data_IF_450107955783
#
_entry.id   IF_450107955783
#
_cell.length_a   1.000
_cell.length_b   1.000
_cell.length_c   1.000
_cell.angle_alpha   90.00
_cell.angle_beta   90.00
_cell.angle_gamma   90.00
#
_symmetry.space_group_name_H-M   'P 1'
#
loop_
_entity.id
_entity.type
_entity.pdbx_description
1 polymer ?
#
# COMPACT_ATOMS: atom_id res chain seq x y z
N UNK A 1 41.13 33.75 48.80
CA UNK A 1 40.24 34.92 49.42
C UNK A 1 38.67 33.86 49.89
N UNK A 2 38.48 33.30 51.03
CA UNK A 2 37.33 32.76 51.54
C UNK A 2 35.99 31.82 50.65
N UNK A 3 36.71 30.44 51.04
CA UNK A 3 35.94 29.25 50.86
C UNK A 3 34.42 29.61 51.62
N UNK A 4 33.48 28.83 51.26
CA UNK A 4 32.14 28.76 52.18
C UNK A 4 31.77 27.25 51.45
N UNK A 5 31.50 26.79 52.76
CA UNK A 5 30.65 25.63 53.17
C UNK A 5 29.74 25.41 53.75
N UNK A 6 28.65 25.07 52.94
CA UNK A 6 27.39 24.90 54.44
C UNK A 6 26.64 23.53 54.36
N UNK A 7 26.78 22.85 54.99
CA UNK A 7 25.97 21.43 55.22
C UNK A 7 24.63 21.46 55.86
N UNK A 8 24.40 20.28 55.60
CA UNK A 8 22.95 19.28 55.88
C UNK A 8 21.76 20.23 56.31
N UNK A 9 20.50 19.45 55.80
CA UNK A 9 19.44 18.67 57.16
C UNK A 9 18.45 18.22 55.99
N UNK A 10 18.45 16.96 56.04
CA UNK A 10 17.20 16.07 55.67
C UNK A 10 16.37 16.27 56.75
N UNK A 11 15.02 15.96 56.40
CA UNK A 11 14.16 15.12 57.32
C UNK A 11 13.50 13.58 56.92
N UNK A 12 13.31 12.68 57.25
CA UNK A 12 13.00 11.66 56.95
C UNK A 12 11.27 11.38 56.77
N UNK A 13 10.61 11.12 55.70
CA UNK A 13 9.34 10.76 55.57
C UNK A 13 9.40 9.16 55.53
N UNK A 14 8.63 8.60 56.93
CA UNK A 14 7.99 7.16 56.21
C UNK A 14 7.16 7.15 55.90
N UNK A 15 6.96 6.18 54.32
CA UNK A 15 6.12 5.59 53.59
C UNK A 15 5.75 4.43 53.54
N UNK A 16 4.34 4.20 54.39
CA UNK A 16 3.71 2.55 54.40
C UNK A 16 4.05 1.64 52.78
N UNK A 17 4.20 0.65 52.59
CA UNK A 17 4.01 -0.06 51.39
C UNK A 17 2.75 -0.54 51.81
N UNK A 18 1.59 -0.72 51.15
CA UNK A 18 0.52 -1.45 50.60
C UNK A 18 1.18 -2.34 49.55
N UNK A 19 1.39 -3.32 50.04
CA UNK A 19 1.71 -4.41 48.91
C UNK A 19 -0.04 -4.81 48.44
N UNK A 20 0.19 -4.45 46.80
CA UNK A 20 -1.49 -4.64 46.52
C UNK A 20 -0.36 -6.14 45.79
N UNK A 21 -1.83 -6.86 45.68
CA UNK A 21 -1.62 -8.35 45.38
C UNK A 21 -1.40 -8.29 42.94
N UNK A 22 -0.11 -8.10 42.72
CA UNK A 22 -0.68 -8.12 41.42
C UNK A 22 -1.35 -9.19 41.00
N UNK A 23 -2.89 -8.96 40.86
CA UNK A 23 -3.46 -9.94 40.00
C UNK A 23 -3.04 -10.06 38.59
N UNK A 24 -2.38 -11.00 37.81
CA UNK A 24 -1.77 -11.30 36.87
C UNK A 24 -3.06 -10.94 36.03
N UNK A 25 -3.27 -9.98 35.12
CA UNK A 25 -4.64 -9.99 34.47
C UNK A 25 -3.88 -10.85 33.07
N UNK A 26 -4.15 -11.96 33.33
CA UNK A 26 -3.65 -13.14 31.96
C UNK A 26 -4.88 -12.43 30.73
N UNK A 27 -4.04 -11.53 30.10
CA UNK A 27 -4.27 -11.17 28.96
C UNK A 27 -5.11 -12.07 27.85
N UNK A 28 -6.03 -12.71 27.68
CA UNK A 28 -6.79 -13.52 26.78
C UNK A 28 -6.12 -12.88 25.73
N UNK A 29 -5.17 -13.72 24.91
CA UNK A 29 -4.98 -13.68 23.72
C UNK A 29 -5.46 -14.43 23.14
N UNK A 30 -6.59 -13.85 22.90
CA UNK A 30 -7.77 -14.25 21.67
C UNK A 30 -7.32 -14.46 20.27
N UNK A 31 -6.95 -14.80 19.74
CA UNK A 31 -6.37 -14.95 18.45
C UNK A 31 -7.32 -14.40 17.76
N UNK A 32 -7.22 -12.78 17.43
CA UNK A 32 -8.02 -11.92 16.90
C UNK A 32 -7.03 -12.24 15.45
N UNK A 33 -7.72 -12.31 14.64
CA UNK A 33 -7.28 -12.70 12.92
C UNK A 33 -7.17 -11.40 12.76
N UNK A 34 -5.63 -10.87 12.04
CA UNK A 34 -5.64 -9.47 11.89
C UNK A 34 -6.96 -9.11 10.48
N UNK A 35 -7.45 -7.86 10.51
CA UNK A 35 -7.97 -7.44 9.63
C UNK A 35 -7.85 -7.28 8.50
N UNK A 36 -8.12 -7.77 7.04
CA UNK A 36 -7.67 -7.46 6.04
C UNK A 36 -8.83 -6.75 5.42
N UNK A 37 -8.79 -5.94 4.28
CA UNK A 37 -10.07 -5.19 3.49
C UNK A 37 -9.65 -4.82 2.32
N UNK A 38 -10.54 -5.06 1.17
CA UNK A 38 -9.72 -5.14 -0.01
C UNK A 38 -10.50 -4.21 -1.10
N UNK A 39 -9.80 -3.17 -1.51
CA UNK A 39 -10.57 -2.16 -2.79
C UNK A 39 -10.01 -2.34 -3.66
N UNK A 40 -10.76 -2.13 -5.32
CA UNK A 40 -10.54 -2.16 -6.52
C UNK A 40 -9.62 -0.64 -6.89
N UNK A 41 -8.40 -0.75 -7.44
CA UNK A 41 -7.98 0.28 -8.14
C UNK A 41 -8.77 0.47 -9.79
N UNK A 42 -7.99 1.23 -10.03
CA UNK A 42 -8.70 1.69 -11.74
C UNK A 42 -7.64 2.21 -12.25
N UNK A 43 -7.48 2.17 -13.37
CA UNK A 43 -6.72 2.99 -14.23
C UNK A 43 -7.31 4.08 -15.43
N UNK A 44 -6.82 5.11 -15.52
CA UNK A 44 -7.68 6.27 -16.27
C UNK A 44 -6.22 7.03 -16.84
N UNK A 45 -6.12 7.40 -17.85
CA UNK A 45 -5.48 7.98 -18.74
C UNK A 45 -3.84 8.29 -17.91
N UNK A 46 -3.25 6.49 -17.63
CA UNK A 46 -1.79 6.75 -16.66
C UNK A 46 -1.85 6.90 -15.52
N UNK A 47 -3.20 7.01 -15.11
CA UNK A 47 -3.45 7.61 -13.29
C UNK A 47 -3.64 5.99 -12.47
N UNK A 48 -3.34 6.31 -11.07
CA UNK A 48 -3.79 5.06 -10.11
C UNK A 48 -5.12 5.50 -9.59
N UNK A 49 -6.29 5.24 -9.83
CA UNK A 49 -7.51 5.53 -9.52
C UNK A 49 -8.28 4.70 -8.32
N UNK A 50 -9.05 4.96 -7.03
CA UNK A 50 -9.75 4.49 -6.16
C UNK A 50 -11.24 5.72 -6.01
N UNK A 51 -11.86 4.71 -6.05
CA UNK A 51 -13.13 5.56 -5.91
C UNK A 51 -13.32 5.67 -4.20
N UNK A 52 -13.41 7.40 -4.37
CA UNK A 52 -13.88 7.45 -2.49
C UNK A 52 -15.48 8.25 -2.41
N UNK A 53 -15.95 7.66 -1.54
CA UNK A 53 -17.52 7.54 -0.99
C UNK A 53 -17.23 8.89 0.20
N UNK A 54 -18.15 9.86 0.15
CA UNK A 54 -17.77 10.46 1.32
C UNK A 54 -19.33 11.11 1.86
N UNK A 55 -19.47 11.09 3.34
CA UNK A 55 -20.40 11.36 3.85
C UNK A 55 -22.44 10.74 3.35
N UNK A 56 -21.97 9.15 3.06
CA UNK A 56 -22.64 8.88 2.02
C UNK A 56 -23.22 8.83 0.86
N UNK A 57 -22.42 9.79 0.33
CA UNK A 57 -22.62 10.39 -1.17
C UNK A 57 -21.80 10.01 -2.29
N UNK A 58 -21.53 11.39 -2.98
CA UNK A 58 -21.14 10.84 -4.27
C UNK A 58 -19.57 10.74 -4.48
N UNK A 59 -19.83 9.73 -5.30
CA UNK A 59 -18.92 8.84 -5.95
C UNK A 59 -17.61 9.79 -6.26
N UNK A 60 -16.29 9.90 -5.37
CA UNK A 60 -15.36 10.94 -5.89
C UNK A 60 -13.99 10.08 -7.14
N UNK A 61 -13.62 9.60 -7.93
CA UNK A 61 -12.32 9.42 -7.82
C UNK A 61 -11.04 10.26 -7.85
N UNK A 62 -10.40 9.22 -7.29
CA UNK A 62 -9.42 9.77 -6.19
C UNK A 62 -8.21 9.51 -7.06
N UNK A 63 -6.72 10.10 -7.07
CA UNK A 63 -5.30 9.39 -7.06
C UNK A 63 -5.11 8.99 -6.33
N UNK A 64 -4.82 7.58 -5.83
CA UNK A 64 -4.17 6.87 -5.24
C UNK A 64 -2.59 7.27 -5.87
N UNK A 65 -1.54 8.10 -4.00
CA UNK A 65 -0.63 8.60 -4.59
C UNK A 65 0.70 8.08 -3.43
N UNK A 66 1.16 7.51 -4.16
CA UNK A 66 2.05 6.93 -2.93
C UNK A 66 3.67 8.06 -2.39
N UNK A 67 3.17 9.05 -3.57
CA UNK A 67 4.22 9.99 -3.80
C UNK A 67 3.91 11.29 -2.61
N UNK A 68 2.83 11.55 -2.45
CA UNK A 68 2.11 12.14 -1.13
C UNK A 68 2.29 11.68 -0.17
N UNK A 69 2.83 12.78 0.71
CA UNK A 69 2.28 13.12 2.57
C UNK A 69 1.23 13.20 3.01
N UNK A 70 -0.01 13.46 2.24
CA UNK A 70 -1.38 13.98 2.77
C UNK A 70 -2.11 13.94 1.89
N UNK A 71 -3.63 14.04 1.93
CA UNK A 71 -4.62 13.97 0.97
C UNK A 71 -4.96 15.21 0.52
N UNK A 72 -5.41 15.32 -0.71
CA UNK A 72 -5.58 16.30 -1.05
C UNK A 72 -7.25 16.41 -2.19
N UNK A 73 -8.17 17.28 -1.94
CA UNK A 73 -9.45 17.34 -2.91
C UNK A 73 -9.84 18.98 -3.44
N UNK A 74 -10.25 19.01 -4.80
CA UNK A 74 -10.48 19.96 -5.60
C UNK A 74 -11.73 20.57 -5.16
N UNK A 75 -11.22 22.31 -5.30
CA UNK A 75 -12.32 23.63 -4.73
C UNK A 75 -13.34 23.28 -4.99
N UNK A 76 -13.92 22.96 -6.47
CA UNK A 76 -15.07 22.33 -6.67
C UNK A 76 -16.06 21.07 -5.77
N UNK A 77 -15.47 20.48 -5.88
CA UNK A 77 -15.90 19.07 -4.67
C UNK A 77 -15.97 19.63 -3.18
N UNK A 78 -15.17 20.38 -3.01
CA UNK A 78 -15.42 20.99 -1.46
C UNK A 78 -16.91 22.13 -1.79
N UNK A 79 -17.28 22.87 -2.16
CA UNK A 79 -18.00 23.88 -2.68
C UNK A 79 -19.77 23.09 -3.29
N UNK A 80 -19.61 21.99 -3.78
CA UNK A 80 -20.32 21.09 -3.61
C UNK A 80 -21.09 20.24 -2.58
N UNK A 81 -20.42 19.79 -2.08
CA UNK A 81 -20.88 19.48 -0.64
C UNK A 81 -20.47 20.26 0.64
N UNK A 82 -20.49 21.50 0.38
CA UNK A 82 -21.14 22.76 1.64
C UNK A 82 -19.48 22.76 2.33
N UNK A 83 -18.83 22.00 2.39
CA UNK A 83 -17.90 22.10 3.31
C UNK A 83 -17.13 22.71 3.55
N UNK A 84 -16.63 23.11 4.89
CA UNK A 84 -16.50 24.29 5.66
C UNK A 84 -14.61 24.24 5.86
N UNK A 85 -14.06 25.81 5.80
CA UNK A 85 -12.74 25.64 5.79
C UNK A 85 -12.56 25.60 7.41
N UNK A 86 -11.59 24.36 7.96
CA UNK A 86 -11.47 24.36 9.05
C UNK A 86 -9.96 24.31 9.65
N UNK A 87 -9.17 25.08 8.84
CA UNK A 87 -7.65 25.67 8.62
C UNK A 87 -6.78 26.17 7.63
N UNK A 88 -5.77 26.40 7.41
CA UNK A 88 -4.85 27.01 6.74
C UNK A 88 -4.27 25.46 6.01
N UNK A 89 -3.67 25.88 4.94
CA UNK A 89 -2.81 24.56 4.60
C UNK A 89 -1.15 24.61 4.24
N UNK A 90 -0.53 23.92 4.44
CA UNK A 90 1.01 24.32 3.45
C UNK A 90 0.88 22.95 2.47
N UNK A 91 1.11 23.73 1.46
CA UNK A 91 1.09 22.62 0.54
C UNK A 91 2.41 23.18 -0.58
N UNK A 92 3.33 21.81 -0.77
CA UNK A 92 4.28 22.62 -1.74
C UNK A 92 4.27 21.37 -2.85
N UNK A 93 4.28 22.41 -4.11
CA UNK A 93 4.19 21.46 -5.05
C UNK A 93 5.59 20.64 -5.67
N UNK A 94 5.36 19.14 -5.84
CA UNK A 94 6.50 18.55 -5.98
C UNK A 94 6.86 18.53 -7.30
N UNK A 95 6.61 19.24 -8.24
CA UNK A 95 7.24 19.29 -9.48
C UNK A 95 8.38 20.54 -9.16
N UNK A 96 7.95 21.69 -9.10
CA UNK A 96 8.52 22.85 -8.64
C UNK A 96 9.20 23.40 -7.21
N UNK A 97 8.87 22.55 -6.33
CA UNK A 97 9.15 22.73 -4.55
C UNK A 97 8.77 24.01 -3.90
N UNK A 98 7.57 24.75 -5.12
CA UNK A 98 7.07 26.22 -4.24
C UNK A 98 5.66 25.70 -3.89
N UNK A 99 5.42 26.67 -3.04
CA UNK A 99 4.52 26.47 -1.59
C UNK A 99 3.20 26.95 -3.29
N UNK A 100 2.13 26.22 -3.14
CA UNK A 100 0.53 26.65 -3.84
C UNK A 100 -0.08 27.57 -2.96
N UNK A 101 -0.35 28.55 -3.36
CA UNK A 101 -1.75 29.97 -3.22
C UNK A 101 -3.20 28.68 -3.17
N UNK A 102 -3.71 29.99 -2.16
CA UNK A 102 -5.40 30.08 -1.93
C UNK A 102 -5.57 28.50 -1.37
N UNK A 103 -4.67 27.99 -0.51
CA UNK A 103 -5.33 26.55 0.02
C UNK A 103 -5.39 26.46 1.12
N UNK A 104 -6.24 25.52 1.41
CA UNK A 104 -7.05 25.50 2.99
C UNK A 104 -7.06 24.16 3.37
N UNK A 105 -7.49 23.72 4.76
CA UNK A 105 -7.93 22.60 5.34
C UNK A 105 -9.40 22.40 5.46
N UNK A 106 -9.78 21.18 4.72
CA UNK A 106 -10.83 20.68 5.24
C UNK A 106 -11.29 19.91 6.29
N UNK A 107 -12.27 18.85 6.42
CA UNK A 107 -12.23 18.02 7.10
C UNK A 107 -13.66 17.00 6.23
N UNK A 108 -13.74 15.81 5.42
CA UNK A 108 -14.46 15.04 4.53
C UNK A 108 -14.75 14.10 5.81
N UNK A 109 -16.02 14.22 6.06
CA UNK A 109 -16.46 13.36 7.07
C UNK A 109 -17.06 11.97 6.33
N UNK A 110 -17.29 10.94 7.16
CA UNK A 110 -17.45 9.09 7.10
C UNK A 110 -16.74 8.70 5.36
N UNK A 111 -15.02 9.03 5.33
CA UNK A 111 -14.53 8.54 3.69
C UNK A 111 -14.58 7.34 4.11
N UNK A 112 -15.27 6.92 2.97
CA UNK A 112 -14.63 5.34 2.52
C UNK A 112 -13.72 5.47 1.06
N UNK A 113 -12.94 4.79 0.98
CA UNK A 113 -12.37 4.29 -0.21
C UNK A 113 -12.47 3.05 -0.82
N UNK A 114 -12.89 2.52 -2.14
CA UNK A 114 -12.98 1.65 -2.21
C UNK A 114 -13.86 0.56 -1.54
N UNK A 115 -14.78 0.87 -0.61
CA UNK A 115 -15.15 -0.17 0.30
C UNK A 115 -14.39 -0.20 1.85
N UNK A 116 -13.23 0.37 1.77
CA UNK A 116 -12.79 0.53 3.21
C UNK A 116 -13.01 1.88 4.40
N UNK A 117 -13.61 1.79 5.16
CA UNK A 117 -13.74 2.45 6.15
C UNK A 117 -12.79 3.16 6.41
N UNK A 118 -12.46 4.77 6.38
CA UNK A 118 -11.60 5.31 6.84
C UNK A 118 -12.21 6.39 7.93
N UNK A 119 -12.77 6.77 7.66
CA UNK A 119 -13.94 7.77 8.71
C UNK A 119 -13.11 9.11 8.22
N UNK A 120 -13.67 10.31 9.56
CA UNK A 120 -13.25 11.57 9.20
C UNK A 120 -11.59 12.01 8.69
N UNK A 121 -11.57 12.53 8.14
CA UNK A 121 -10.57 12.83 7.30
C UNK A 121 -9.71 14.79 7.21
N UNK A 122 -8.88 15.23 7.29
CA UNK A 122 -8.50 16.40 7.08
C UNK A 122 -7.99 16.27 5.05
N UNK A 123 -8.34 17.24 4.69
CA UNK A 123 -8.01 17.56 3.04
C UNK A 123 -7.80 18.61 3.04
N UNK A 124 -6.46 18.92 2.09
CA UNK A 124 -5.62 19.96 1.58
C UNK A 124 -6.90 20.26 0.70
N UNK A 125 -7.41 22.05 0.49
CA UNK A 125 -7.79 22.04 -0.85
C UNK A 125 -7.18 23.13 -1.61
N UNK A 126 -7.48 22.60 -2.70
CA UNK A 126 -7.02 23.51 -3.69
C UNK A 126 -7.13 23.32 -5.10
N UNK A 127 -7.75 24.22 -5.83
CA UNK A 127 -7.45 24.13 -7.56
C UNK A 127 -6.77 22.98 -8.49
N UNK A 128 -6.75 21.74 -8.59
CA UNK A 128 -6.44 20.57 -9.67
C UNK A 128 -6.38 20.70 -10.91
N UNK A 129 -5.90 21.14 -11.65
CA UNK A 129 -5.97 20.84 -13.36
C UNK A 129 -6.55 19.95 -13.89
N UNK A 130 -7.20 18.72 -13.13
CA UNK A 130 -7.63 17.17 -13.90
C UNK A 130 -9.07 17.36 -13.94
N UNK A 131 -9.88 17.65 -14.65
CA UNK A 131 -11.58 16.74 -14.74
C UNK A 131 -11.81 15.50 -14.50
N UNK A 132 -10.83 14.96 -14.38
CA UNK A 132 -11.77 13.73 -14.03
C UNK A 132 -10.98 13.00 -12.71
N UNK A 133 -10.59 13.82 -12.10
CA UNK A 133 -10.05 13.54 -10.77
C UNK A 133 -10.87 14.27 -9.60
N UNK A 134 -11.14 13.67 -8.68
CA UNK A 134 -11.60 14.62 -7.76
C UNK A 134 -10.61 15.00 -6.42
N UNK A 135 -9.34 14.51 -6.62
CA UNK A 135 -8.51 14.95 -5.44
C UNK A 135 -7.23 13.52 -5.46
N UNK A 136 -6.82 13.11 -3.88
CA UNK A 136 -5.24 12.50 -4.18
C UNK A 136 -5.76 11.96 -2.82
N UNK A 137 -5.41 10.70 -2.74
CA UNK A 137 -5.31 10.13 -1.22
C UNK A 137 -3.82 9.50 -1.28
N UNK A 138 -3.24 9.50 0.03
CA UNK A 138 -2.04 8.54 0.40
C UNK A 138 -2.07 7.65 1.31
N UNK A 139 -1.15 6.91 0.94
CA UNK A 139 -1.39 5.39 2.27
C UNK A 139 -1.39 6.17 3.48
N UNK A 140 -0.88 7.08 4.01
CA UNK A 140 -1.35 7.70 5.37
C UNK A 140 -2.96 7.49 5.90
N UNK A 141 -3.72 7.55 4.94
CA UNK A 141 -4.88 7.72 4.96
C UNK A 141 -5.66 6.28 5.77
N UNK A 142 -4.64 5.14 5.80
CA UNK A 142 -5.18 4.53 6.41
C UNK A 142 -4.66 4.24 8.06
N UNK A 143 -3.77 5.17 8.67
CA UNK A 143 -3.37 5.00 10.24
C UNK A 143 -2.06 4.39 10.39
N UNK A 144 -2.10 3.53 11.34
CA UNK A 144 -1.35 2.69 11.54
C UNK A 144 -1.22 0.93 10.71
N UNK A 145 -2.07 1.41 10.03
CA UNK A 145 -2.22 -0.09 9.16
C UNK A 145 -1.45 -0.25 7.85
N UNK A 146 -0.99 -1.66 7.64
CA UNK A 146 0.43 -1.53 6.54
C UNK A 146 -1.41 -1.61 5.20
N UNK A 147 -0.31 -0.56 3.90
CA UNK A 147 -1.19 -0.51 2.78
C UNK A 147 -0.38 -1.44 1.41
N UNK A 148 -1.34 -2.46 1.08
CA UNK A 148 -0.11 -3.19 -0.03
C UNK A 148 -1.20 -2.88 -1.29
N UNK A 149 -0.07 -2.79 -2.16
CA UNK A 149 -0.57 -2.39 -3.44
C UNK A 149 -0.01 -3.61 -4.21
N UNK A 150 -1.33 -4.46 -5.18
CA UNK A 150 -0.97 -5.76 -5.73
C UNK A 150 -1.34 -4.96 -7.43
N UNK A 151 -0.86 -4.12 -7.84
CA UNK A 151 -0.51 -3.35 -8.62
C UNK A 151 -0.94 -3.88 -9.83
N UNK A 152 -0.26 -5.09 -10.06
CA UNK A 152 -0.53 -6.29 -11.16
C UNK A 152 -1.99 -6.72 -11.27
N UNK A 153 -2.76 -6.31 -10.49
CA UNK A 153 -4.20 -7.24 -10.28
C UNK A 153 -4.79 -5.96 -9.95
N UNK A 154 -4.83 -4.89 -10.40
CA UNK A 154 -5.33 -3.71 -9.62
C UNK A 154 -6.47 -3.41 -8.55
N UNK A 155 -5.59 -4.36 -7.35
CA UNK A 155 -6.06 -4.07 -6.15
C UNK A 155 -5.19 -3.43 -4.93
N UNK A 156 -6.16 -2.92 -3.80
CA UNK A 156 -5.40 -2.03 -2.78
C UNK A 156 -5.95 -3.11 -1.56
N UNK A 157 -4.67 -3.54 -0.69
CA UNK A 157 -5.75 -4.23 0.59
C UNK A 157 -4.85 -3.67 1.63
N UNK A 158 -5.73 -3.52 2.92
CA UNK A 158 -5.53 -2.73 4.20
C UNK A 158 -5.57 -3.77 5.17
N UNK A 159 -4.29 -4.09 6.44
CA UNK A 159 -4.55 -5.22 6.92
C UNK A 159 -3.57 -4.62 8.31
N UNK A 160 -4.08 -5.12 9.20
CA UNK A 160 -3.54 -4.61 10.34
C UNK A 160 -1.94 -5.24 10.55
N UNK A 161 -1.49 -4.20 11.28
CA UNK A 161 0.22 -4.58 11.34
C UNK A 161 -0.18 -5.61 12.79
N UNK A 162 0.47 -6.56 12.16
CA UNK A 162 1.20 -7.76 13.35
C UNK A 162 2.28 -8.36 12.63
N UNK A 163 3.06 -9.58 13.52
CA UNK A 163 3.97 -10.07 13.21
C UNK A 163 3.74 -11.30 11.98
N UNK A 164 2.28 -11.55 12.15
CA UNK A 164 1.65 -12.57 10.82
C UNK A 164 1.71 -11.19 9.44
N UNK A 165 1.65 -10.47 9.19
CA UNK A 165 1.12 -9.39 7.81
C UNK A 165 2.38 -9.12 7.81
N UNK A 166 3.51 -8.79 8.40
CA UNK A 166 4.95 -7.76 8.10
C UNK A 166 5.12 -8.65 7.13
N UNK A 167 5.42 -8.35 5.53
CA UNK A 167 6.61 -9.10 4.83
C UNK A 167 7.30 -9.07 5.79
N UNK A 168 8.29 -10.65 5.15
CA UNK A 168 9.74 -11.09 5.49
C UNK A 168 10.44 -10.55 4.63
N UNK A 169 12.03 -10.45 4.65
CA UNK A 169 13.01 -9.89 4.07
C UNK A 169 13.12 -8.07 4.16
N UNK A 170 14.07 -7.67 3.82
CA UNK A 170 14.55 -6.51 3.40
C UNK A 170 13.66 -5.42 3.28
N UNK A 171 13.55 -4.63 4.20
CA UNK A 171 12.81 -3.61 3.78
C UNK A 171 13.44 -1.85 3.24
N UNK A 172 13.01 -1.51 2.66
CA UNK A 172 13.39 0.31 2.34
C UNK A 172 13.04 1.29 3.23
N UNK A 173 13.96 1.66 3.74
CA UNK A 173 13.50 2.86 4.45
C UNK A 173 12.70 3.81 3.55
N UNK A 174 11.52 4.72 4.37
CA UNK A 174 11.17 5.98 3.28
C UNK A 174 12.41 6.89 3.53
N UNK A 175 11.88 7.89 2.51
CA UNK A 175 12.79 8.85 2.24
C UNK A 175 12.50 10.24 3.96
N UNK A 176 13.83 11.28 3.72
CA UNK A 176 13.62 12.14 4.46
C UNK A 176 12.52 13.02 4.90
N UNK A 177 11.18 12.65 4.16
CA UNK A 177 10.17 13.62 4.04
C UNK A 177 9.23 12.56 3.88
N UNK A 178 9.72 11.48 4.64
CA UNK A 178 8.45 10.88 5.14
C UNK A 178 7.35 10.08 3.88
N UNK A 179 8.30 9.64 3.12
CA UNK A 179 7.77 9.02 1.71
C UNK A 179 8.43 7.98 1.44
N UNK A 180 7.66 6.73 0.81
CA UNK A 180 7.63 5.58 0.71
C UNK A 180 8.89 5.44 -0.29
N UNK A 181 10.26 4.61 -0.02
CA UNK A 181 11.44 4.81 -0.79
C UNK A 181 11.57 3.32 -1.13
N UNK A 182 12.73 3.53 -2.56
CA UNK A 182 12.96 1.86 -3.03
C UNK A 182 14.41 2.37 -3.40
N UNK A 183 15.65 1.39 -3.63
CA UNK A 183 16.55 1.31 -3.96
C UNK A 183 16.78 1.73 -5.30
N UNK A 184 17.64 2.11 -6.11
CA UNK A 184 17.93 2.54 -7.55
C UNK A 184 19.23 2.17 -7.44
N UNK A 185 19.55 1.59 -8.45
CA UNK A 185 21.17 1.27 -8.66
C UNK A 185 21.32 1.14 -10.00
N UNK A 186 22.54 2.00 -10.66
CA UNK A 186 22.73 1.58 -11.82
C UNK A 186 24.24 1.83 -11.75
N UNK A 187 24.95 2.57 -12.69
CA UNK A 187 26.36 2.11 -13.70
C UNK A 187 26.82 3.52 -12.94
N UNK A 188 27.58 3.26 -11.47
CA UNK A 188 28.44 4.47 -10.74
C UNK A 188 27.36 4.94 -9.58
N UNK A 189 26.25 4.53 -9.14
CA UNK A 189 25.24 5.43 -8.28
C UNK A 189 24.22 4.22 -7.40
N UNK A 190 23.90 4.55 -6.32
CA UNK A 190 23.20 3.61 -5.46
C UNK A 190 22.11 5.08 -4.58
N UNK A 191 21.20 4.91 -5.08
CA UNK A 191 20.22 6.24 -4.33
C UNK A 191 18.79 5.45 -4.19
N UNK A 192 18.62 6.38 -2.91
CA UNK A 192 17.33 5.61 -2.21
C UNK A 192 16.28 6.44 -3.58
N UNK A 193 15.66 5.68 -4.26
CA UNK A 193 14.25 6.59 -5.27
C UNK A 193 12.84 6.74 -4.18
N UNK A 194 11.80 7.94 -5.08
CA UNK A 194 10.83 7.66 -4.37
C UNK A 194 9.52 6.91 -5.09
N UNK A 195 8.79 5.87 -4.43
CA UNK A 195 8.10 5.50 -5.02
C UNK A 195 6.77 6.14 -5.11
N UNK A 196 6.55 6.48 -6.63
CA UNK A 196 5.36 7.63 -6.75
C UNK A 196 4.35 6.85 -7.83
N UNK A 197 3.10 6.31 -7.00
CA UNK A 197 2.05 5.91 -7.97
C UNK A 197 1.70 7.13 -8.81
N UNK A 198 1.36 7.95 -8.21
CA UNK A 198 0.97 9.59 -8.99
C UNK A 198 1.51 10.23 -10.23
N UNK A 199 3.06 9.41 -10.25
CA UNK A 199 3.65 9.78 -11.23
C UNK A 199 3.81 8.81 -12.32
N UNK A 200 3.16 9.15 -13.39
CA UNK A 200 3.14 8.22 -14.72
C UNK A 200 4.11 8.09 -15.45
N UNK A 201 5.66 8.36 -15.39
CA UNK A 201 6.66 8.01 -15.88
C UNK A 201 6.92 6.62 -15.55
N UNK A 202 8.14 5.83 -16.11
CA UNK A 202 8.60 4.84 -15.58
C UNK A 202 9.95 5.14 -14.54
N UNK A 203 11.02 6.15 -14.88
CA UNK A 203 11.83 5.94 -13.77
C UNK A 203 12.48 7.27 -14.32
N UNK A 204 11.97 8.12 -13.35
CA UNK A 204 12.83 10.05 -13.66
C UNK A 204 13.70 9.80 -12.74
N UNK A 205 15.13 10.32 -13.34
CA UNK A 205 16.21 11.10 -12.54
C UNK A 205 16.87 12.41 -12.93
N UNK A 206 17.58 13.13 -11.48
CA UNK A 206 17.82 14.15 -11.74
C UNK A 206 18.77 14.51 -13.07
N UNK A 207 18.75 15.72 -13.70
CA UNK A 207 18.98 16.30 -14.94
C UNK A 207 21.03 16.11 -14.55
N UNK A 208 21.37 16.34 -13.65
CA UNK A 208 22.73 16.53 -13.36
C UNK A 208 23.61 14.76 -13.07
N UNK A 209 22.18 13.92 -13.22
CA UNK A 209 23.19 12.69 -13.37
C UNK A 209 22.87 12.12 -14.78
N UNK A 210 22.17 12.80 -15.69
CA UNK A 210 22.83 12.52 -17.26
C UNK A 210 24.20 11.93 -17.85
N UNK A 211 25.12 13.01 -17.13
CA UNK A 211 26.20 13.04 -17.33
C UNK A 211 27.36 12.17 -17.17
N UNK A 212 26.70 11.26 -16.35
CA UNK A 212 27.42 10.00 -15.41
C UNK A 212 27.10 9.19 -16.07
N UNK A 213 26.00 8.95 -16.77
CA UNK A 213 25.21 7.63 -17.54
C UNK A 213 25.93 7.40 -18.45
N UNK A 214 25.74 5.79 -19.12
CA UNK A 214 26.20 5.17 -20.29
C UNK A 214 24.92 5.69 -20.97
N UNK A 215 25.30 7.03 -21.50
CA UNK A 215 23.90 6.90 -22.59
C UNK A 215 24.10 6.70 -23.79
N UNK A 216 23.23 6.60 -24.74
CA UNK A 216 23.51 6.04 -26.28
C UNK A 216 23.76 7.54 -27.20
N UNK A 217 23.13 8.55 -26.50
CA UNK A 217 23.14 10.11 -26.60
C UNK A 217 23.19 10.80 -25.99
N UNK A 218 22.97 12.03 -25.93
CA UNK A 218 22.98 13.20 -24.55
C UNK A 218 20.86 13.23 -24.89
N UNK A 219 20.65 13.73 -23.18
CA UNK A 219 19.18 13.56 -23.45
C UNK A 219 18.43 14.80 -24.21
N UNK A 220 17.34 14.60 -24.76
CA UNK A 220 16.44 15.35 -25.73
C UNK A 220 15.23 16.22 -24.62
N UNK A 221 14.94 17.48 -25.32
CA UNK A 221 13.28 17.12 -24.96
C UNK A 221 12.79 16.35 -25.16
N UNK A 222 11.59 15.15 -24.84
CA UNK A 222 10.72 14.62 -24.64
C UNK A 222 9.26 15.11 -24.69
N UNK A 223 9.11 16.19 -23.69
CA UNK A 223 7.73 16.93 -23.31
C UNK A 223 7.93 18.19 -22.14
N UNK A 224 6.94 18.07 -21.69
CA UNK A 224 6.80 18.66 -20.54
C UNK A 224 6.16 18.33 -18.94
N UNK A 225 6.63 18.42 -18.19
CA UNK A 225 6.14 18.29 -16.71
C UNK A 225 5.01 19.63 -16.07
N UNK A 226 3.72 19.40 -16.00
CA UNK A 226 2.78 20.57 -15.85
C UNK A 226 2.58 20.25 -14.57
N UNK A 227 2.51 21.18 -13.78
CA UNK A 227 1.54 21.30 -11.69
C UNK A 227 0.78 22.45 -11.82
N UNK A 228 0.89 22.57 -10.40
CA UNK A 228 -0.02 23.28 -10.03
C UNK A 228 0.96 24.53 -9.84
N UNK A 229 2.37 24.15 -9.85
CA UNK A 229 3.44 25.32 -9.41
C UNK A 229 4.25 25.82 -11.01
N UNK A 230 3.81 25.14 -11.77
CA UNK A 230 4.50 25.06 -13.36
C UNK A 230 4.88 24.23 -14.05
N UNK A 231 5.45 24.34 -15.23
CA UNK A 231 5.64 23.58 -16.14
C UNK A 231 7.16 23.40 -16.52
N UNK A 232 7.80 22.66 -16.67
CA UNK A 232 8.73 22.26 -16.78
C UNK A 232 9.40 21.06 -17.72
N UNK A 233 10.29 21.26 -18.52
CA UNK A 233 10.70 20.24 -19.53
C UNK A 233 11.34 19.08 -19.44
N UNK A 234 10.78 17.69 -19.89
CA UNK A 234 11.26 16.34 -19.48
C UNK A 234 12.01 16.00 -20.52
N UNK A 235 13.24 15.73 -20.36
CA UNK A 235 14.28 15.27 -21.08
C UNK A 235 14.50 13.61 -21.14
N UNK A 236 14.59 12.90 -22.42
CA UNK A 236 14.70 11.35 -22.67
C UNK A 236 15.77 11.01 -23.34
N UNK A 237 16.54 9.84 -22.87
CA UNK A 237 17.49 9.14 -23.13
C UNK A 237 17.49 7.86 -23.14
N UNK A 238 18.15 7.01 -24.23
CA UNK A 238 18.12 5.51 -23.60
C UNK A 238 19.59 5.75 -22.82
N UNK A 239 19.65 4.36 -21.71
CA UNK A 239 20.85 4.14 -20.93
C UNK A 239 21.10 2.85 -21.79
N UNK A 240 22.69 2.53 -21.86
CA UNK A 240 22.88 1.18 -22.46
C UNK A 240 23.56 0.73 -20.72
N UNK A 241 23.23 -0.43 -20.75
CA UNK A 241 23.43 -1.56 -19.66
C UNK A 241 22.20 -1.57 -18.76
N UNK A 242 22.77 -1.82 -17.50
CA UNK A 242 21.18 -2.35 -16.25
C UNK A 242 20.74 -1.66 -15.12
N UNK A 243 20.36 -1.05 -14.72
CA UNK A 243 19.38 -0.08 -13.41
C UNK A 243 18.64 -1.35 -12.62
N UNK A 244 18.93 -1.66 -11.41
CA UNK A 244 17.96 -2.24 -11.03
C UNK A 244 17.29 -1.09 -9.85
N UNK A 245 16.08 -1.83 -9.70
CA UNK A 245 15.17 -0.96 -9.23
C UNK A 245 14.37 -1.69 -8.38
N UNK A 246 15.00 -1.31 -6.90
CA UNK A 246 14.32 -2.54 -5.95
C UNK A 246 14.50 -4.25 -6.25
N UNK A 247 13.44 -4.93 -5.99
CA UNK A 247 13.50 -6.47 -7.16
C UNK A 247 13.76 -6.48 -8.84
N UNK A 248 13.83 -5.54 -9.27
CA UNK A 248 13.15 -5.20 -10.59
C UNK A 248 14.71 -5.03 -11.27
N UNK A 249 15.24 -5.81 -11.97
CA UNK A 249 16.39 -5.25 -13.54
C UNK A 249 15.83 -5.19 -14.78
N UNK A 250 16.66 -3.98 -15.19
CA UNK A 250 16.47 -3.28 -16.70
C UNK A 250 17.09 -2.75 -17.08
N UNK A 251 17.33 -4.08 -18.82
CA UNK A 251 18.18 -3.71 -19.35
C UNK A 251 17.79 -2.62 -20.56
N UNK A 252 18.67 -2.03 -20.72
CA UNK A 252 19.05 -0.43 -21.76
C UNK A 252 17.61 0.31 -21.54
N UNK A 253 17.21 0.73 -20.41
CA UNK A 253 16.30 1.47 -20.09
C UNK A 253 15.88 2.90 -20.84
N UNK A 254 14.96 3.27 -20.88
CA UNK A 254 14.43 4.70 -21.48
C UNK A 254 14.54 5.04 -19.94
N UNK A 255 14.91 6.55 -19.87
CA UNK A 255 15.55 7.35 -18.81
C UNK A 255 14.46 9.12 -18.95
N UNK A 256 13.77 9.15 -17.81
CA UNK A 256 13.15 10.57 -18.05
C UNK A 256 14.85 11.73 -16.91
N UNK A 257 14.61 12.96 -17.66
CA UNK A 257 15.53 13.19 -16.67
C UNK A 257 14.42 14.91 -16.22
N UNK A 258 14.78 14.88 -15.19
CA UNK A 258 13.36 16.17 -14.53
C UNK A 258 13.47 16.08 -13.27
N UNK A 259 12.99 17.37 -12.33
CA UNK A 259 13.29 17.01 -10.80
C UNK A 259 14.72 17.26 -9.92
N UNK A 260 14.51 16.98 -8.90
CA UNK A 260 15.73 17.08 -8.02
C UNK A 260 16.34 15.94 -7.34
N UNK A 261 14.88 14.81 -7.50
CA UNK A 261 15.36 13.62 -6.85
C UNK A 261 14.89 12.38 -7.97
N UNK A 262 15.91 11.16 -7.76
CA UNK A 262 15.62 9.74 -8.47
C UNK A 262 13.34 9.60 -8.01
N UNK A 263 12.58 9.49 -9.21
CA UNK A 263 11.71 8.87 -8.92
C UNK A 263 10.97 7.73 -9.86
N UNK A 264 10.86 7.21 -9.02
CA UNK A 264 9.94 5.09 -9.48
C UNK A 264 8.80 5.50 -9.56
N UNK A 265 8.19 5.68 -11.02
CA UNK A 265 6.99 5.99 -11.47
C UNK A 265 6.07 4.68 -11.56
N UNK A 266 4.66 5.01 -11.93
CA UNK A 266 3.45 4.05 -12.24
C UNK A 266 3.91 2.06 -13.04
N UNK A 267 4.52 2.98 -14.17
CA UNK A 267 4.88 1.91 -15.15
C UNK A 267 5.77 0.79 -14.07
N UNK A 268 6.89 1.11 -13.84
CA UNK A 268 7.66 0.19 -12.90
C UNK A 268 6.76 0.11 -11.84
N UNK A 269 6.37 0.35 -11.04
CA UNK A 269 5.45 -0.26 -9.87
C UNK A 269 4.79 -1.24 -10.24
N UNK A 270 3.90 -1.37 -11.31
CA UNK A 270 3.10 -2.27 -11.28
C UNK A 270 3.41 -3.31 -11.83
N UNK A 271 4.86 -3.50 -11.62
CA UNK A 271 5.79 -4.88 -11.77
C UNK A 271 6.16 -5.36 -10.68
N UNK A 272 5.59 -5.21 -9.57
CA UNK A 272 5.56 -5.16 -7.88
C UNK A 272 4.74 -5.44 -7.13
N UNK A 273 4.62 -6.03 -6.20
CA UNK A 273 3.44 -5.77 -5.30
C UNK A 273 4.63 -5.43 -4.13
N UNK A 274 3.69 -4.22 -3.40
CA UNK A 274 4.38 -2.99 -2.82
C UNK A 274 3.62 -2.91 -1.09
N UNK A 275 4.35 -3.33 -0.23
CA UNK A 275 3.58 -3.06 0.83
C UNK A 275 4.41 -1.47 2.23
N UNK A 276 3.68 -1.23 2.58
CA UNK A 276 4.01 0.36 3.19
C UNK A 276 4.02 0.22 4.53
N UNK A 277 4.46 0.52 5.36
CA UNK A 277 4.12 0.68 6.90
C UNK A 277 4.54 2.14 7.32
N UNK A 278 3.68 2.72 6.88
CA UNK A 278 3.44 4.25 7.08
C UNK A 278 3.79 5.25 8.61
N UNK A 279 3.82 4.62 9.71
CA UNK A 279 4.09 4.54 10.92
C UNK A 279 5.39 4.22 10.95
N UNK A 280 5.48 3.08 10.60
CA UNK A 280 7.11 2.39 10.55
C UNK A 280 8.08 3.05 9.99
N UNK A 281 7.82 3.50 8.97
CA UNK A 281 8.48 4.38 7.97
C UNK A 281 9.30 3.67 7.00
N UNK A 282 8.31 2.16 6.82
CA UNK A 282 9.04 1.33 6.11
C UNK A 282 8.60 0.72 5.01
N UNK A 283 9.49 0.33 3.69
CA UNK A 283 8.68 0.02 2.40
C UNK A 283 8.88 -2.25 2.29
N UNK A 284 8.24 -2.67 1.57
CA UNK A 284 8.44 -3.94 1.08
C UNK A 284 8.04 -3.91 -0.54
N UNK A 285 9.09 -4.08 -1.48
CA UNK A 285 9.06 -4.56 -2.88
C UNK A 285 9.24 -5.55 -3.25
N UNK A 286 8.30 -6.81 -4.03
CA UNK A 286 8.74 -7.42 -4.09
C UNK A 286 7.96 -7.87 -5.53
N UNK A 287 8.71 -9.08 -6.49
CA UNK A 287 8.40 -9.02 -7.84
C UNK A 287 7.05 -10.11 -7.95
N UNK A 288 5.73 -9.68 -8.11
CA UNK A 288 5.06 -10.26 -8.59
C UNK A 288 5.45 -11.81 -9.04
N UNK A 289 5.67 -13.01 -7.98
CA UNK A 289 5.82 -14.00 -8.17
C UNK A 289 5.31 -14.46 -9.77
N UNK A 290 5.78 -14.37 -10.96
CA UNK A 290 5.68 -15.12 -12.13
C UNK A 290 5.64 -16.61 -11.86
N UNK A 291 6.01 -17.21 -10.31
CA UNK A 291 6.25 -18.74 -10.84
C UNK A 291 5.91 -18.53 -8.84
N UNK A 292 4.65 -17.67 -8.70
CA UNK A 292 3.78 -17.94 -7.88
C UNK A 292 3.05 -18.90 -8.89
N UNK A 293 2.94 -20.00 -8.68
CA UNK A 293 1.82 -21.01 -8.73
C UNK A 293 0.70 -20.36 -8.07
N UNK A 294 -0.30 -20.27 -8.90
CA UNK A 294 -1.54 -19.77 -8.50
C UNK A 294 -1.93 -19.20 -7.08
N UNK A 295 -2.27 -18.73 -6.67
CA UNK A 295 -2.10 -18.64 -5.06
C UNK A 295 -2.98 -19.73 -4.31
N UNK A 296 -3.76 -20.18 -5.02
CA UNK A 296 -4.24 -22.21 -4.98
C UNK A 296 -3.30 -23.11 -4.93
N UNK A 297 -1.81 -22.57 -5.13
CA UNK A 297 -0.79 -23.51 -4.77
C UNK A 297 -0.18 -23.73 -3.39
N UNK A 298 -0.14 -22.29 -2.46
CA UNK A 298 -0.10 -22.51 -1.44
C UNK A 298 -1.04 -23.83 -0.57
N UNK A 299 -2.38 -23.74 -0.92
CA UNK A 299 -3.44 -25.56 -0.49
C UNK A 299 -2.76 -26.47 -1.43
N UNK A 300 -1.91 -26.56 -2.58
CA UNK A 300 -1.59 -27.88 -3.09
C UNK A 300 -0.77 -28.77 -1.76
N UNK A 301 -0.91 -30.24 -1.75
CA UNK A 301 -0.50 -30.88 -1.04
C UNK A 301 -1.11 -32.12 -0.78
N UNK A 302 -0.25 -33.02 -0.12
CA UNK A 302 -1.25 -34.17 0.07
C UNK A 302 -1.59 -34.14 1.59
N UNK A 303 -2.51 -34.62 2.07
CA UNK A 303 -3.44 -34.37 3.56
C UNK A 303 -4.64 -35.35 3.66
N UNK A 304 -4.05 -36.50 4.83
CA UNK A 304 -4.49 -37.79 5.27
C UNK A 304 -5.13 -38.77 3.57
N UNK A 305 -4.33 -38.41 2.86
CA UNK A 305 -4.90 -40.11 1.90
C UNK A 305 -5.64 -39.06 1.23
N UNK A 306 -5.61 -37.56 1.07
CA UNK A 306 -6.13 -36.81 -0.60
C UNK A 306 -5.05 -35.66 -1.12
N UNK A 307 -5.40 -35.91 -1.77
CA UNK A 307 -4.03 -34.65 -2.54
C UNK A 307 -4.86 -33.51 -2.88
N UNK A 308 -4.42 -32.55 -2.67
CA UNK A 308 -5.28 -31.48 -3.48
C UNK A 308 -4.06 -31.12 -4.29
N UNK A 309 -4.38 -30.25 -5.96
CA UNK A 309 -3.54 -30.03 -6.61
C UNK A 309 -4.29 -28.40 -7.59
N UNK A 310 -2.99 -27.98 -8.16
CA UNK A 310 -3.56 -27.12 -8.87
C UNK A 310 -3.39 -27.49 -10.49
N UNK A 311 -4.11 -27.53 -11.33
CA UNK A 311 -4.61 -27.58 -12.71
C UNK A 311 -4.96 -26.30 -13.63
N UNK A 312 -3.86 -25.25 -14.42
CA UNK A 312 -3.65 -24.52 -14.47
C UNK A 312 -4.62 -23.20 -13.59
N UNK A 313 -5.46 -22.63 -13.45
CA UNK A 313 -5.99 -21.89 -12.02
C UNK A 313 -7.17 -22.55 -11.19
N UNK A 314 -7.22 -23.57 -11.19
CA UNK A 314 -8.20 -24.32 -10.44
C UNK A 314 -7.35 -25.16 -9.81
N UNK A 315 -8.17 -25.50 -8.29
CA UNK A 315 -7.85 -26.07 -7.26
C UNK A 315 -8.67 -27.68 -7.48
N UNK A 316 -7.90 -28.77 -7.75
CA UNK A 316 -8.45 -29.90 -7.70
C UNK A 316 -8.69 -30.48 -6.41
N UNK A 317 -9.32 -31.34 -5.74
CA UNK A 317 -9.40 -31.89 -4.43
C UNK A 317 -9.67 -33.52 -5.26
N UNK A 318 -8.86 -34.36 -4.71
CA UNK A 318 -8.58 -35.44 -5.05
C UNK A 318 -8.05 -36.65 -3.85
N UNK A 319 -9.39 -37.27 -3.36
CA UNK A 319 -9.31 -38.53 -2.26
C UNK A 319 -8.96 -39.93 -3.20
N UNK A 320 -8.02 -40.51 -2.40
CA UNK A 320 -7.48 -41.72 -3.18
C UNK A 320 -8.62 -42.73 -3.44
N UNK A 321 -8.28 -43.05 -4.95
CA UNK A 321 -9.28 -44.40 -5.70
C UNK A 321 -10.40 -43.39 -5.86
N UNK A 322 -10.82 -42.46 -5.69
CA UNK A 322 -12.05 -41.34 -6.25
C UNK A 322 -12.28 -40.38 -7.16
N UNK A 323 -12.37 -39.88 -8.04
CA UNK A 323 -12.80 -39.35 -8.86
C UNK A 323 -12.54 -37.87 -8.45
N UNK A 324 -11.75 -36.79 -9.43
CA UNK A 324 -11.39 -35.58 -8.85
C UNK A 324 -12.37 -34.96 -8.63
N UNK A 325 -12.46 -33.52 -7.58
CA UNK A 325 -13.65 -32.81 -7.66
C UNK A 325 -12.95 -31.68 -7.66
N UNK A 326 -13.60 -30.52 -8.81
CA UNK A 326 -13.02 -29.17 -8.52
C UNK A 326 -13.57 -28.45 -7.11
N UNK A 327 -12.47 -27.87 -6.64
CA UNK A 327 -12.86 -26.49 -5.64
C UNK A 327 -13.03 -25.56 -6.11
N UNK A 328 -13.99 -24.33 -5.61
CA UNK A 328 -14.05 -22.66 -5.98
C UNK A 328 -13.72 -22.16 -4.73
N UNK A 329 -12.86 -21.42 -5.05
CA UNK A 329 -12.64 -20.44 -3.57
C UNK A 329 -14.05 -19.45 -3.32
N UNK A 330 -14.18 -19.64 -2.31
CA UNK A 330 -15.13 -18.75 -1.39
C UNK A 330 -15.05 -18.03 -0.86
N UNK A 331 -14.31 -17.69 0.20
CA UNK A 331 -13.63 -16.69 1.20
C UNK A 331 -12.46 -16.63 1.98
N UNK A 332 -11.36 -16.26 2.16
CA UNK A 332 -9.98 -16.75 2.51
C UNK A 332 -9.60 -18.03 1.96
N UNK A 333 -10.02 -18.46 3.46
CA UNK A 333 -9.23 -20.18 3.15
C UNK A 333 -10.33 -21.35 3.37
N UNK A 334 -11.25 -20.94 3.01
CA UNK A 334 -12.73 -21.39 2.76
C UNK A 334 -12.94 -21.76 1.08
N UNK A 335 -13.81 -22.92 0.61
CA UNK A 335 -13.92 -23.37 -0.50
C UNK A 335 -14.94 -24.36 -1.13
N UNK A 336 -15.46 -24.06 -1.71
CA UNK A 336 -17.01 -25.01 -2.39
C UNK A 336 -16.58 -25.99 -2.89
N UNK A 337 -17.02 -27.72 -2.73
CA UNK A 337 -17.23 -28.05 -4.20
C UNK A 337 -18.17 -27.79 -5.44
N UNK A 338 -17.58 -27.33 -6.40
CA UNK A 338 -18.14 -26.75 -7.55
C UNK A 338 -19.70 -27.46 -8.01
N UNK A 339 -19.73 -28.99 -7.80
CA UNK A 339 -20.91 -29.96 -8.10
C UNK A 339 -21.53 -30.29 -6.72
N UNK A 340 -21.44 -29.45 -5.65
CA UNK A 340 -22.01 -29.90 -4.30
C UNK A 340 -21.79 -28.51 -3.33
N UNK A 341 -22.98 -27.43 -2.88
CA UNK A 341 -22.03 -26.16 -2.77
C UNK A 341 -22.74 -26.76 -0.85
N UNK A 342 -23.03 -27.85 -0.86
CA UNK A 342 -23.49 -28.09 0.78
C UNK A 342 -22.30 -28.27 1.77
N UNK A 343 -21.38 -29.22 0.62
CA UNK A 343 -19.93 -29.55 1.19
C UNK A 343 -18.93 -28.43 0.65
N UNK A 344 -18.29 -27.60 2.45
CA UNK A 344 -17.20 -26.38 2.23
C UNK A 344 -16.04 -27.59 2.27
N UNK A 345 -14.82 -26.99 2.53
CA UNK A 345 -13.50 -27.07 2.82
C UNK A 345 -13.12 -25.83 3.51
N UNK A 346 -12.96 -25.99 4.76
CA UNK A 346 -11.96 -24.62 4.81
C UNK A 346 -10.53 -25.41 5.46
N UNK A 347 -9.39 -24.47 5.04
CA UNK A 347 -7.89 -24.92 5.16
C UNK A 347 -7.69 -23.88 6.50
N UNK A 348 -6.82 -24.86 6.94
CA UNK A 348 -6.27 -24.76 8.23
C UNK A 348 -4.48 -24.13 8.11
N UNK A 349 -4.00 -23.30 8.53
CA UNK A 349 -3.18 -22.15 8.68
C UNK A 349 -2.06 -22.64 9.59
N UNK A 350 -0.91 -22.31 9.88
CA UNK A 350 -0.16 -21.88 11.29
C UNK A 350 0.80 -21.44 9.77
N UNK A 351 1.74 -20.51 11.31
CA UNK A 351 3.06 -19.62 10.80
C UNK A 351 3.93 -20.31 9.71
N UNK A 352 3.57 -21.63 9.20
CA UNK A 352 4.60 -21.89 8.08
C UNK A 352 3.73 -22.72 6.69
N UNK A 353 2.61 -22.41 6.88
CA UNK A 353 2.13 -22.33 5.75
C UNK A 353 0.52 -23.14 5.99
N UNK A 354 -0.27 -23.79 5.00
CA UNK A 354 -1.63 -24.42 4.82
C UNK A 354 -0.64 -26.46 5.95
N UNK A 355 -1.69 -26.24 6.93
CA UNK A 355 -1.51 -27.93 7.08
C UNK A 355 -2.33 -28.74 7.34
N UNK A 356 -3.80 -28.45 7.03
CA UNK A 356 -4.62 -29.86 6.90
C UNK A 356 -5.89 -28.56 6.28
N UNK A 357 -7.28 -29.41 6.23
CA UNK A 357 -8.18 -29.04 6.36
C UNK A 357 -9.38 -29.78 6.78
N UNK A 358 -10.40 -28.72 7.00
CA UNK A 358 -11.76 -29.32 7.53
C UNK A 358 -12.69 -29.51 6.62
N UNK A 359 -13.66 -31.01 6.65
CA UNK A 359 -14.99 -30.81 5.58
C UNK A 359 -16.23 -30.51 6.64
N UNK A 360 -16.83 -28.91 6.17
CA UNK A 360 -17.85 -28.62 6.48
C UNK A 360 -18.68 -29.24 5.78
N UNK A 361 -19.95 -29.60 6.08
CA UNK A 361 -21.12 -29.99 5.86
C UNK A 361 -22.36 -28.83 6.38
N UNK A 362 -22.85 -28.08 5.47
CA UNK A 362 -23.81 -27.41 5.46
C UNK A 362 -25.10 -27.95 6.46
N UNK A 363 -25.92 -27.94 7.19
CA UNK A 363 -27.26 -28.29 7.02
C UNK A 363 -28.39 -26.95 6.47
N UNK A 364 -28.63 -27.69 5.39
CA UNK A 364 -29.50 -26.38 4.66
C UNK A 364 -30.99 -26.62 5.60
N UNK A 365 -31.00 -25.46 5.93
CA UNK A 365 -32.31 -25.19 6.31
C UNK A 365 -33.67 -24.93 5.51
N UNK A 366 -34.55 -25.57 5.83
CA UNK A 366 -35.60 -25.45 4.50
C UNK A 366 -36.47 -24.54 4.18
N UNK A 367 -35.10 -23.03 4.36
CA UNK A 367 -36.31 -21.62 3.96
C UNK A 367 -35.29 -22.22 2.15
N UNK A 368 -33.97 -23.02 1.77
CA UNK A 368 -33.43 -22.79 0.51
C UNK A 368 -34.03 -23.54 -0.02
N UNK A 369 -35.04 -24.46 -0.18
CA UNK A 369 -36.17 -25.30 -0.97
C UNK A 369 -36.58 -24.90 -1.85
N UNK A 370 -37.45 -23.50 -1.83
CA UNK A 370 -38.45 -22.89 -2.61
C UNK A 370 -37.76 -21.68 -3.53
N UNK A 371 -36.51 -21.90 -3.82
CA UNK A 371 -36.19 -20.87 -5.27
C UNK A 371 -35.91 -22.11 -6.13
#
# INVERSE_FOLDING_TARGET
MLTRRSVLLTPAALSLVAAHPKAALALDVQNVRPRSEMASLFVSLDRLLIIARIANGIAAPMIFDTGTSGSAIDTPYVTALNLQKTGDAITIDGATGKPLEDRFLTTLPDVNLGGIAVGDQDFAVYSHPSPNEAGIVGPYIFGDRLVCLELSHDRLRVRDKSRFTLPTGASYPYLPDERPGITVEGPGFSVLGLMDTGHTGSLTLPLAMAASLPLEKAPTVIGAATSVGGTQPIYGARMKGAIRVGPLVITDPELQFYGQRVNVGLHLLRQMTIVMDPVGKRSWATTPDRRAASPLSNYAGRYDGIEIRVEGERLIYQRDGRAPRLLTPHDGDLFDFANDPVVQIQFVRNEKGIVGFDIIERTLTAVDRTG
#
